data_IF_812351733449
#
_entry.id   IF_812351733449
#
_cell.length_a   1.000
_cell.length_b   1.000
_cell.length_c   1.000
_cell.angle_alpha   90.00
_cell.angle_beta   90.00
_cell.angle_gamma   90.00
#
_symmetry.space_group_name_H-M   'P 1'
#
loop_
_entity.id
_entity.type
_entity.pdbx_description
1 polymer ?
#
# COMPACT_ATOMS: atom_id res chain seq x y z
N UNK A 1 29.12 -44.85 0.72
CA UNK A 1 29.57 -43.26 1.66
C UNK A 1 30.77 -42.68 0.45
N UNK A 2 30.30 -41.66 0.05
CA UNK A 2 31.03 -41.13 -1.19
C UNK A 2 30.28 -39.65 -1.59
N UNK A 3 30.88 -38.89 -0.74
CA UNK A 3 29.49 -37.37 -0.69
C UNK A 3 30.15 -36.51 -2.28
N UNK A 4 29.26 -36.29 -3.46
CA UNK A 4 29.73 -35.56 -4.14
C UNK A 4 29.61 -33.79 -4.33
N UNK A 5 30.90 -32.99 -3.85
CA UNK A 5 30.59 -31.67 -3.71
C UNK A 5 29.62 -31.05 -4.54
N UNK A 6 28.66 -29.77 -3.80
CA UNK A 6 27.66 -29.14 -4.32
C UNK A 6 29.11 -27.74 -4.14
N UNK A 7 29.52 -27.48 -5.05
CA UNK A 7 30.54 -26.10 -5.31
C UNK A 7 29.35 -25.48 -5.52
N UNK A 8 29.03 -23.99 -4.19
CA UNK A 8 28.18 -23.34 -4.24
C UNK A 8 29.05 -21.89 -4.87
N UNK A 9 28.77 -22.14 -6.54
CA UNK A 9 29.48 -20.90 -6.98
C UNK A 9 28.31 -19.73 -7.01
N UNK A 10 28.82 -19.13 -5.94
CA UNK A 10 28.17 -17.85 -6.11
C UNK A 10 28.59 -17.04 -7.81
N UNK A 11 27.64 -16.54 -8.52
CA UNK A 11 27.40 -15.53 -9.52
C UNK A 11 26.73 -14.60 -8.88
N UNK A 12 27.87 -13.62 -8.32
CA UNK A 12 27.32 -11.65 -8.17
C UNK A 12 27.96 -11.39 -10.12
N UNK A 13 27.12 -11.63 -10.77
CA UNK A 13 27.41 -10.82 -12.06
C UNK A 13 26.21 -9.83 -12.12
N UNK A 14 26.49 -8.50 -11.96
CA UNK A 14 25.72 -7.14 -11.89
C UNK A 14 25.87 -6.51 -10.31
N UNK A 15 26.15 -5.11 -10.58
CA UNK A 15 25.60 -3.99 -8.99
C UNK A 15 24.15 -3.90 -9.28
N UNK A 16 23.46 -4.77 -8.26
CA UNK A 16 22.01 -4.89 -7.62
C UNK A 16 21.73 -3.54 -7.42
N UNK A 17 21.71 -2.16 -8.69
CA UNK A 17 21.35 -0.46 -7.80
C UNK A 17 19.55 -0.90 -8.30
N UNK A 18 18.67 -2.20 -7.77
CA UNK A 18 17.26 -1.56 -7.60
C UNK A 18 17.24 -1.98 -6.09
N UNK A 19 16.67 -1.23 -5.63
CA UNK A 19 16.36 -2.39 -4.53
C UNK A 19 15.24 -3.06 -4.51
N UNK A 20 16.10 -4.65 -3.55
CA UNK A 20 14.74 -5.83 -4.09
C UNK A 20 13.09 -5.20 -3.54
N UNK A 21 12.29 -6.48 -4.68
CA UNK A 21 11.32 -5.88 -4.26
C UNK A 21 10.66 -6.93 -2.91
N UNK A 22 10.72 -6.18 -1.75
CA UNK A 22 10.81 -6.19 -0.67
C UNK A 22 9.24 -6.17 0.20
N UNK A 23 8.04 -6.87 -0.24
CA UNK A 23 6.64 -5.91 0.05
C UNK A 23 6.55 -6.60 1.34
N UNK A 24 6.99 -7.14 2.42
CA UNK A 24 6.82 -7.83 4.04
C UNK A 24 8.03 -7.15 4.38
N UNK A 25 8.56 -6.02 3.98
CA UNK A 25 9.65 -5.26 5.34
C UNK A 25 9.08 -5.08 6.03
N UNK A 26 9.57 -5.64 7.03
CA UNK A 26 8.80 -5.83 8.84
C UNK A 26 8.93 -4.17 9.13
N UNK A 27 9.68 -3.51 9.15
CA UNK A 27 9.61 -2.02 9.35
C UNK A 27 8.59 -1.14 8.51
N UNK A 28 8.66 -1.58 7.46
CA UNK A 28 7.22 -0.93 6.46
C UNK A 28 6.31 -1.20 6.70
N UNK A 29 5.94 -2.57 7.44
CA UNK A 29 5.26 -3.14 7.58
C UNK A 29 4.25 -2.39 9.08
N UNK A 30 5.45 -2.69 9.96
CA UNK A 30 5.02 -1.78 11.06
C UNK A 30 4.41 -0.28 10.70
N UNK A 31 5.31 0.30 10.68
CA UNK A 31 5.05 1.99 9.95
C UNK A 31 3.54 1.81 9.73
N UNK A 32 3.14 1.06 8.32
CA UNK A 32 1.86 1.06 8.05
C UNK A 32 0.83 1.00 8.96
N UNK A 33 0.91 0.11 9.41
CA UNK A 33 -0.32 -0.80 10.44
C UNK A 33 -0.49 0.34 11.51
N UNK A 34 0.18 1.12 11.91
CA UNK A 34 0.07 2.29 12.89
C UNK A 34 -0.67 3.03 12.00
N UNK A 35 -0.08 3.50 10.84
CA UNK A 35 -0.65 4.72 10.17
C UNK A 35 -2.62 4.00 10.21
N UNK A 36 -2.50 2.87 9.57
CA UNK A 36 -4.26 2.24 9.52
C UNK A 36 -4.75 2.32 10.67
N UNK A 37 -4.17 1.84 11.64
CA UNK A 37 -4.83 2.03 13.08
C UNK A 37 -5.20 3.17 13.53
N UNK A 38 -4.41 4.32 13.58
CA UNK A 38 -4.40 6.03 13.37
C UNK A 38 -5.58 6.57 12.61
N UNK A 39 -5.79 6.29 11.23
CA UNK A 39 -6.76 6.73 10.61
C UNK A 39 -8.43 5.48 11.07
N UNK A 40 -8.41 4.40 11.70
CA UNK A 40 -9.28 3.99 12.05
C UNK A 40 -10.01 4.72 13.47
N UNK A 41 -9.06 4.64 14.34
CA UNK A 41 -9.23 5.16 15.46
C UNK A 41 -9.61 7.16 15.20
N UNK A 42 -9.19 7.28 14.23
CA UNK A 42 -9.69 8.86 13.58
C UNK A 42 -11.02 8.99 12.81
N UNK A 43 -11.43 7.68 12.40
CA UNK A 43 -12.69 7.66 11.95
C UNK A 43 -13.68 7.32 12.65
N UNK A 44 -13.38 6.49 13.71
CA UNK A 44 -14.86 6.42 14.62
C UNK A 44 -15.13 7.72 15.64
N UNK A 45 -13.61 8.26 16.16
CA UNK A 45 -13.90 9.65 16.82
C UNK A 45 -14.39 10.71 15.83
N UNK A 46 -14.39 11.07 14.77
CA UNK A 46 -15.23 11.52 14.10
C UNK A 46 -16.75 11.12 12.69
N UNK A 47 -16.92 9.70 13.12
CA UNK A 47 -17.59 9.52 12.41
C UNK A 47 -19.29 10.15 12.76
N UNK A 48 -19.37 10.24 13.95
CA UNK A 48 -20.81 11.01 14.41
C UNK A 48 -20.94 12.61 13.92
N UNK A 49 -20.02 13.45 13.20
CA UNK A 49 -20.00 14.64 12.21
C UNK A 49 -20.31 14.07 10.85
N UNK A 50 -20.26 13.24 10.55
CA UNK A 50 -19.98 12.81 8.84
C UNK A 50 -21.52 12.21 8.69
N UNK A 51 -22.39 12.62 7.47
CA UNK A 51 -23.45 12.40 6.80
C UNK A 51 -23.52 11.00 6.94
N UNK A 52 -24.78 10.67 7.37
CA UNK A 52 -24.70 8.87 7.83
C UNK A 52 -25.55 8.74 6.27
N UNK A 53 -26.20 9.06 5.23
CA UNK A 53 -26.54 8.64 4.00
C UNK A 53 -25.30 9.70 3.01
N UNK A 54 -24.50 8.67 2.26
CA UNK A 54 -23.69 9.88 1.24
C UNK A 54 -24.43 10.41 0.56
N UNK A 55 -24.08 11.55 -0.15
CA UNK A 55 -24.54 12.38 -1.01
C UNK A 55 -23.59 12.32 -2.70
N UNK A 56 -23.99 11.16 -3.18
CA UNK A 56 -23.30 10.82 -3.92
C UNK A 56 -23.78 10.29 -5.42
N UNK A 57 -23.61 10.58 -6.55
CA UNK A 57 -23.99 9.94 -7.75
C UNK A 57 -23.92 7.97 -8.20
N UNK A 58 -24.61 8.32 -8.83
CA UNK A 58 -24.23 6.27 -9.01
C UNK A 58 -22.94 6.53 -9.84
N UNK A 59 -21.99 5.52 -9.86
CA UNK A 59 -20.49 6.30 -10.44
C UNK A 59 -19.63 7.28 -10.22
N UNK A 60 -19.95 8.01 -9.19
CA UNK A 60 -18.91 9.30 -8.96
C UNK A 60 -17.46 9.26 -8.66
N UNK A 61 -17.20 7.41 -8.02
CA UNK A 61 -15.87 7.11 -7.98
C UNK A 61 -15.19 6.29 -9.11
N UNK A 62 -15.56 6.13 -10.50
CA UNK A 62 -15.23 6.07 -11.35
C UNK A 62 -15.07 6.90 -12.35
N UNK A 63 -15.69 8.12 -11.96
CA UNK A 63 -15.10 9.35 -12.61
C UNK A 63 -14.01 10.10 -12.12
N UNK A 64 -13.35 9.72 -10.77
CA UNK A 64 -12.33 10.05 -9.87
C UNK A 64 -10.82 9.30 -9.96
N UNK A 65 -11.14 7.91 -9.73
CA UNK A 65 -10.33 6.98 -10.35
C UNK A 65 -9.70 6.64 -11.36
N UNK A 66 -8.39 6.45 -11.79
CA UNK A 66 -7.77 5.77 -13.49
C UNK A 66 -8.71 5.26 -13.78
N UNK A 67 -8.73 4.94 -15.58
CA UNK A 67 -9.58 4.04 -15.68
C UNK A 67 -8.22 2.61 -15.77
N UNK A 68 -7.08 2.79 -15.56
CA UNK A 68 -6.21 1.76 -15.89
C UNK A 68 -4.96 1.88 -14.53
N UNK A 69 -4.83 0.78 -14.17
CA UNK A 69 -3.61 1.03 -12.81
C UNK A 69 -2.14 1.50 -12.94
N UNK A 70 -1.28 2.22 -12.07
CA UNK A 70 -0.36 3.07 -12.43
C UNK A 70 0.59 1.76 -12.25
N UNK A 71 1.79 2.47 -13.63
CA UNK A 71 2.74 1.57 -13.86
C UNK A 71 3.62 1.57 -13.04
N UNK A 72 3.86 2.62 -11.82
CA UNK A 72 4.85 2.55 -10.57
C UNK A 72 3.54 2.49 -9.13
N UNK A 73 4.05 1.94 -8.35
CA UNK A 73 3.39 2.68 -6.89
C UNK A 73 3.76 3.60 -6.43
N UNK A 74 2.43 4.00 -5.71
CA UNK A 74 2.32 5.59 -5.12
C UNK A 74 2.51 5.11 -3.86
N UNK A 75 3.31 6.00 -3.11
CA UNK A 75 3.47 6.29 -1.40
C UNK A 75 2.26 5.93 -0.83
N UNK A 76 2.31 5.48 0.06
CA UNK A 76 0.98 4.88 1.11
C UNK A 76 0.18 6.36 1.38
N UNK A 77 0.82 7.45 1.98
CA UNK A 77 0.75 8.66 2.26
C UNK A 77 -0.55 9.24 1.37
N UNK A 78 -0.37 8.89 -0.07
CA UNK A 78 -1.15 9.45 -1.16
C UNK A 78 -2.09 9.03 -1.09
N UNK A 79 -2.12 7.03 -1.52
CA UNK A 79 -3.28 6.23 -1.31
C UNK A 79 -4.37 6.49 -0.24
N UNK A 80 -3.58 6.61 1.03
CA UNK A 80 -4.35 7.42 2.37
C UNK A 80 -4.94 8.56 2.21
N UNK A 81 -4.90 9.65 1.30
CA UNK A 81 -5.52 10.90 0.96
C UNK A 81 -6.55 10.50 0.40
N UNK A 82 -6.19 9.71 -0.79
CA UNK A 82 -7.12 9.20 -2.21
C UNK A 82 -7.97 8.74 -0.81
N UNK A 83 -7.96 8.07 -0.18
CA UNK A 83 -9.24 6.70 0.48
C UNK A 83 -9.59 8.21 1.10
N UNK A 84 -9.36 9.21 1.85
CA UNK A 84 -10.30 9.87 2.50
C UNK A 84 -11.15 11.27 1.73
N UNK A 85 -10.57 11.17 0.89
CA UNK A 85 -10.81 12.22 0.17
C UNK A 85 -11.98 11.64 -0.74
N UNK A 86 -11.93 10.19 -1.58
CA UNK A 86 -13.04 9.89 -2.20
C UNK A 86 -13.65 8.76 -1.91
N UNK A 87 -13.29 8.12 -1.04
CA UNK A 87 -13.92 6.53 -0.61
C UNK A 87 -14.95 7.28 1.08
N UNK A 88 -14.55 7.67 1.95
CA UNK A 88 -15.00 8.12 3.12
C UNK A 88 -16.20 8.76 2.60
N UNK A 89 -16.40 9.89 1.69
CA UNK A 89 -17.35 10.76 1.53
C UNK A 89 -18.95 10.54 1.81
#
# INVERSE_FOLDING_TARGET
>A
MGSLGTNATSFSAFPDDKAAFEPLNPEDVRAYLHKAVDFISDYYTNVESMPVLPNVKPGYLQDELSASPPTYSAPFDVTMKELRTSVVP
#
